data_IF_045564094892
#
_entry.id   IF_045564094892
#
_cell.length_a   1.000
_cell.length_b   1.000
_cell.length_c   1.000
_cell.angle_alpha   90.00
_cell.angle_beta   90.00
_cell.angle_gamma   90.00
#
_symmetry.space_group_name_H-M   'P 1'
#
loop_
_entity.id
_entity.type
_entity.pdbx_description
1 polymer ?
#
# COMPACT_ATOMS: atom_id res chain seq x y z
N UNK A 1 -2.92 -7.16 -10.14
CA UNK A 1 -2.75 -7.40 -8.52
C UNK A 1 -3.90 -8.28 -7.83
N UNK A 2 -3.69 -8.86 -7.07
CA UNK A 2 -5.11 -9.60 -6.33
C UNK A 2 -5.03 -8.64 -4.97
N UNK A 3 -6.59 -8.77 -4.59
CA UNK A 3 -6.94 -8.20 -3.72
C UNK A 3 -6.78 -9.51 -2.16
N UNK A 4 -6.18 -9.29 -1.47
CA UNK A 4 -6.04 -10.14 -0.29
C UNK A 4 -5.95 -9.54 0.66
N UNK A 5 -6.42 -9.83 2.34
CA UNK A 5 -6.91 -9.42 2.85
C UNK A 5 -5.92 -8.77 3.81
N UNK A 6 -5.77 -7.64 4.33
CA UNK A 6 -4.68 -7.22 5.60
C UNK A 6 -4.55 -7.88 6.46
N UNK A 7 -3.20 -8.41 7.22
CA UNK A 7 -3.26 -9.30 8.49
C UNK A 7 -3.26 -8.22 9.26
N UNK A 8 -3.60 -7.07 9.63
CA UNK A 8 -4.19 -6.09 10.74
C UNK A 8 -4.85 -5.31 9.87
N UNK A 9 -4.97 -3.89 10.95
CA UNK A 9 -5.90 -2.75 10.51
C UNK A 9 -5.44 -1.95 9.56
N UNK A 10 -6.67 -1.50 8.31
CA UNK A 10 -6.06 -0.94 7.72
C UNK A 10 -5.15 0.31 7.70
N UNK A 11 -4.00 0.88 6.92
CA UNK A 11 -3.17 1.78 6.96
C UNK A 11 -4.16 3.11 7.25
N UNK A 12 -3.83 3.72 8.04
CA UNK A 12 -4.21 5.12 8.91
C UNK A 12 -2.59 6.17 8.44
N UNK A 13 -2.81 7.13 6.99
CA UNK A 13 -1.61 8.35 7.38
C UNK A 13 -1.96 9.33 8.86
N UNK A 14 -0.51 9.44 9.14
CA UNK A 14 -0.58 10.03 10.37
C UNK A 14 0.90 10.05 10.53
N UNK A 15 1.56 11.01 11.78
CA UNK A 15 2.35 11.83 11.94
C UNK A 15 3.34 10.21 12.63
N UNK A 16 2.72 9.42 13.27
CA UNK A 16 3.20 8.21 13.95
C UNK A 16 3.37 6.68 12.23
N UNK A 17 3.13 7.29 11.45
CA UNK A 17 2.48 6.21 10.31
C UNK A 17 4.04 5.98 9.48
N UNK A 18 5.44 5.47 10.34
CA UNK A 18 5.99 4.99 8.89
C UNK A 18 6.12 4.14 8.45
N UNK A 19 5.27 3.31 8.07
CA UNK A 19 5.58 2.06 7.16
C UNK A 19 3.87 2.01 6.28
N UNK A 20 3.35 2.25 5.47
CA UNK A 20 2.49 2.07 4.76
C UNK A 20 2.11 0.42 4.43
N UNK A 21 3.03 -0.39 4.21
CA UNK A 21 2.72 -1.50 4.32
C UNK A 21 3.19 -2.97 5.03
N UNK A 22 2.96 -2.48 6.54
CA UNK A 22 3.17 -3.10 8.02
C UNK A 22 2.32 -3.99 8.04
N UNK A 23 1.16 -3.77 7.24
CA UNK A 23 -0.13 -5.06 7.55
C UNK A 23 -0.46 -5.79 6.39
N UNK A 24 0.36 -5.69 5.33
CA UNK A 24 0.60 -6.66 4.07
C UNK A 24 1.20 -7.65 4.13
N UNK A 25 0.06 -8.68 3.78
CA UNK A 25 0.97 -9.97 3.14
C UNK A 25 2.09 -9.77 2.03
N UNK A 26 2.48 -11.02 1.94
CA UNK A 26 3.50 -11.04 1.16
C UNK A 26 3.50 -12.55 0.89
N UNK A 27 3.41 -12.59 -0.90
CA UNK A 27 2.84 -13.65 -1.57
C UNK A 27 3.48 -13.08 -3.31
N UNK A 28 4.09 -14.36 -3.61
CA UNK A 28 3.92 -14.74 -5.14
C UNK A 28 3.26 -14.05 -5.80
N UNK A 29 2.07 -14.52 -5.48
CA UNK A 29 0.55 -14.02 -6.42
C UNK A 29 0.75 -12.43 -6.34
N UNK A 30 1.14 -11.76 -5.54
CA UNK A 30 1.30 -10.15 -5.55
C UNK A 30 2.75 -9.92 -6.54
N UNK A 31 3.31 -10.01 -7.38
CA UNK A 31 4.62 -9.88 -8.15
C UNK A 31 4.11 -8.80 -9.19
N UNK A 32 3.08 -8.41 -9.63
CA UNK A 32 2.27 -7.14 -9.90
C UNK A 32 2.76 -6.08 -9.21
N UNK A 33 3.22 -5.73 -8.12
CA UNK A 33 3.08 -5.39 -7.21
C UNK A 33 4.75 -4.39 -7.46
N UNK A 34 4.37 -2.86 -7.37
CA UNK A 34 6.07 -2.12 -7.38
C UNK A 34 7.05 -2.61 -6.14
N UNK A 35 6.52 -3.30 -5.02
CA UNK A 35 7.12 -3.34 -3.84
C UNK A 35 7.50 -4.62 -3.46
N UNK A 36 8.66 -5.00 -3.26
CA UNK A 36 9.12 -6.53 -2.73
C UNK A 36 9.43 -6.31 -1.25
N UNK A 37 9.66 -7.79 -0.49
CA UNK A 37 10.54 -8.16 0.24
C UNK A 37 11.53 -9.34 -0.02
N UNK A 38 12.25 -9.86 1.02
CA UNK A 38 13.14 -10.71 0.66
C UNK A 38 11.85 -11.80 0.60
N UNK A 39 10.99 -11.90 1.49
CA UNK A 39 9.81 -13.12 1.30
C UNK A 39 9.14 -13.24 -0.13
N UNK A 40 9.17 -12.57 -0.99
CA UNK A 40 8.21 -12.08 -2.61
C UNK A 40 7.76 -10.60 -2.36
N UNK A 41 6.56 -10.83 -3.01
CA UNK A 41 6.22 -9.00 -3.38
C UNK A 41 4.60 -8.80 -2.51
N UNK A 42 5.11 -7.36 -2.19
CA UNK A 42 3.60 -6.87 -1.12
C UNK A 42 2.39 -6.74 -1.96
N UNK A 43 1.32 -7.63 -1.09
CA UNK A 43 0.29 -8.07 -1.51
C UNK A 43 -0.57 -5.83 -1.02
N UNK A 44 0.11 -4.99 -2.27
CA UNK A 44 -1.06 -3.89 -1.57
C UNK A 44 -2.58 -3.37 -1.80
N UNK A 45 -3.21 -2.67 -1.25
CA UNK A 45 -4.73 -2.33 -1.72
C UNK A 45 -4.90 -1.15 -2.41
N UNK A 46 -6.03 -1.47 -3.17
CA UNK A 46 -6.41 0.07 -4.16
C UNK A 46 -6.42 1.21 -2.69
N UNK A 47 -6.49 1.02 -2.39
CA UNK A 47 -6.37 2.47 -1.19
C UNK A 47 -4.84 3.17 -1.10
N UNK A 48 -4.15 1.99 -0.70
CA UNK A 48 -2.66 1.94 -0.68
C UNK A 48 -2.26 2.89 -1.78
N UNK A 49 -2.58 1.99 -2.88
CA UNK A 49 -1.60 2.60 -4.20
C UNK A 49 -2.66 4.32 -4.62
N UNK A 50 -3.67 4.12 -4.32
CA UNK A 50 -3.75 5.76 -4.46
C UNK A 50 -3.67 6.93 -3.45
N UNK A 51 -3.12 6.44 -2.21
CA UNK A 51 -2.48 7.03 -1.16
C UNK A 51 -1.19 7.30 -1.77
N UNK A 52 -0.35 6.23 -2.36
CA UNK A 52 0.89 6.66 -2.79
C UNK A 52 1.06 7.09 -4.34
N UNK A 53 0.07 7.46 -5.00
CA UNK A 53 -0.04 7.73 -6.47
C UNK A 53 -0.45 9.29 -6.39
N UNK A 54 -0.90 9.97 -5.09
CA UNK A 54 -0.83 11.06 -4.60
C UNK A 54 0.26 11.50 -3.79
N UNK A 55 1.38 10.87 -3.15
CA UNK A 55 2.38 11.46 -2.26
C UNK A 55 3.82 11.94 -3.09
N UNK A 56 3.17 13.01 -3.93
CA UNK A 56 4.24 13.67 -4.98
C UNK A 56 3.74 15.41 -5.07
N UNK A 57 2.52 15.74 -4.59
CA UNK A 57 2.24 16.76 -4.86
C UNK A 57 1.63 17.49 -6.43
N UNK A 58 2.06 16.54 -7.05
CA UNK A 58 1.75 16.78 -8.75
C UNK A 58 -0.12 16.37 -8.96
N UNK A 59 -0.30 15.41 -8.12
CA UNK A 59 -2.07 14.71 -8.27
C UNK A 59 -2.77 15.23 -6.78
N UNK A 60 -3.14 16.15 -6.66
CA UNK A 60 -3.80 16.70 -5.35
C UNK A 60 -5.28 16.17 -5.54
N UNK A 61 -5.64 15.73 -5.53
CA UNK A 61 -7.26 15.69 -5.37
C UNK A 61 -7.44 17.01 -4.83
N UNK A 62 -8.31 18.20 -5.19
CA UNK A 62 -9.23 18.95 -4.32
C UNK A 62 -10.37 18.32 -4.17
N UNK A 63 -10.25 18.39 -2.44
CA UNK A 63 -11.30 17.69 -2.08
C UNK A 63 -11.64 18.79 -1.34
N UNK A 64 -12.73 19.01 -1.90
CA UNK A 64 -13.77 20.45 -1.33
C UNK A 64 -14.76 19.77 0.11
#
# INVERSE_FOLDING_TARGET
MPNVPLLGPEFQPGPDSLFVFKNNDVKPECCDSSYSSDMGCVCTTPQQRNYINMRGGNRTVEDG
#
